data_IF_240912211961
#
_entry.id   IF_240912211961
#
_cell.length_a   1.000
_cell.length_b   1.000
_cell.length_c   1.000
_cell.angle_alpha   90.00
_cell.angle_beta   90.00
_cell.angle_gamma   90.00
#
_symmetry.space_group_name_H-M   'P 1'
#
loop_
_entity.id
_entity.type
_entity.pdbx_description
1 polymer ?
#
# COMPACT_ATOMS: atom_id res chain seq x y z
N UNK A 1 -13.04 23.25 -27.81
CA UNK A 1 -11.85 22.88 -27.72
C UNK A 1 -11.09 23.30 -25.73
N UNK A 2 -11.12 24.47 -25.72
CA UNK A 2 -10.90 24.75 -23.90
C UNK A 2 -11.09 24.07 -22.92
N UNK A 3 -12.66 23.76 -23.13
CA UNK A 3 -13.35 23.25 -22.21
C UNK A 3 -13.21 21.88 -22.50
N UNK A 4 -12.80 21.20 -23.36
CA UNK A 4 -12.45 19.61 -23.19
C UNK A 4 -10.90 19.77 -22.46
N UNK A 5 -9.56 20.44 -22.88
CA UNK A 5 -8.81 20.67 -22.26
C UNK A 5 -9.15 21.00 -20.90
N UNK A 6 -9.98 21.81 -20.32
CA UNK A 6 -9.72 21.56 -18.87
C UNK A 6 -10.49 20.34 -17.74
N UNK A 7 -11.07 19.89 -18.57
CA UNK A 7 -12.20 18.65 -18.12
C UNK A 7 -10.71 17.84 -18.17
N UNK A 8 -9.78 17.76 -19.09
CA UNK A 8 -8.85 16.73 -19.21
C UNK A 8 -7.67 17.02 -17.86
N UNK A 9 -7.75 18.14 -17.81
CA UNK A 9 -6.72 18.77 -16.87
C UNK A 9 -6.88 18.36 -15.30
N UNK A 10 -8.33 18.42 -15.18
CA UNK A 10 -9.01 18.22 -13.85
C UNK A 10 -8.84 16.58 -13.79
N UNK A 11 -9.57 15.88 -14.76
CA UNK A 11 -9.04 14.04 -14.54
C UNK A 11 -7.92 13.87 -14.30
N UNK A 12 -7.01 14.33 -15.30
CA UNK A 12 -5.27 14.00 -14.95
C UNK A 12 -4.95 14.26 -13.56
N UNK A 13 -5.45 15.78 -12.79
CA UNK A 13 -4.96 15.62 -11.83
C UNK A 13 -5.23 15.12 -10.50
N UNK A 14 -6.57 14.65 -10.98
CA UNK A 14 -7.08 13.34 -9.72
C UNK A 14 -6.64 11.78 -10.01
N UNK A 15 -6.24 11.57 -10.95
CA UNK A 15 -6.02 10.04 -11.55
C UNK A 15 -4.45 10.30 -11.17
N UNK A 16 -3.58 11.24 -11.44
CA UNK A 16 -2.12 11.65 -11.02
C UNK A 16 -2.09 11.35 -9.61
N UNK A 17 -2.61 11.71 -8.24
CA UNK A 17 -2.79 12.13 -7.51
C UNK A 17 -2.94 10.44 -6.83
N UNK A 18 -4.27 9.95 -7.16
CA UNK A 18 -4.57 8.41 -7.08
C UNK A 18 -3.46 7.06 -7.11
N UNK A 19 -2.99 7.81 -8.38
CA UNK A 19 -1.96 6.56 -8.92
C UNK A 19 -0.78 6.78 -7.97
N UNK A 20 -0.45 8.16 -7.41
CA UNK A 20 0.80 8.71 -6.88
C UNK A 20 0.57 8.04 -5.27
N UNK A 21 -0.83 8.01 -4.54
CA UNK A 21 -1.13 7.35 -3.44
C UNK A 21 -1.36 6.03 -3.40
N UNK A 22 -2.06 5.42 -4.56
CA UNK A 22 -2.11 4.21 -4.49
C UNK A 22 -0.90 2.99 -5.08
N UNK A 23 -0.69 3.61 -6.19
CA UNK A 23 1.08 3.09 -6.78
C UNK A 23 1.92 3.23 -6.48
N UNK A 24 2.36 4.54 -6.04
CA UNK A 24 3.53 4.75 -5.47
C UNK A 24 3.94 4.64 -4.02
N UNK A 25 2.41 4.66 -3.85
CA UNK A 25 2.55 4.63 -1.86
C UNK A 25 3.02 3.28 -1.62
N UNK A 26 2.34 2.49 -2.24
CA UNK A 26 2.55 1.17 -1.71
C UNK A 26 4.45 0.58 -1.70
N UNK A 27 4.97 0.89 -2.57
CA UNK A 27 6.31 0.77 -3.12
C UNK A 27 7.08 1.53 -1.63
N UNK A 28 6.59 2.77 -1.65
CA UNK A 28 7.45 3.38 -0.58
C UNK A 28 7.28 2.88 0.88
N UNK A 29 6.12 2.53 1.31
CA UNK A 29 5.70 1.87 2.79
C UNK A 29 6.40 0.29 2.44
N UNK A 30 6.54 -0.21 1.22
CA UNK A 30 7.44 -2.01 1.69
C UNK A 30 8.54 -1.25 1.59
N UNK A 31 9.60 -0.31 1.30
CA UNK A 31 11.35 0.08 1.46
C UNK A 31 10.95 0.66 2.89
N UNK A 32 10.02 1.04 3.28
CA UNK A 32 10.19 1.60 4.91
C UNK A 32 10.21 0.50 5.75
N UNK A 33 9.55 -0.46 5.47
CA UNK A 33 9.38 -1.79 5.87
C UNK A 33 10.78 -2.90 5.98
N UNK A 34 11.29 -2.47 4.72
CA UNK A 34 12.79 -3.39 4.66
C UNK A 34 14.04 -2.34 5.20
N UNK A 35 13.50 -1.19 5.38
CA UNK A 35 14.65 -0.26 6.17
C UNK A 35 14.73 -0.53 7.54
N UNK A 36 13.04 -0.94 8.24
CA UNK A 36 13.30 -1.06 9.90
C UNK A 36 13.75 -2.59 10.00
N UNK A 37 13.16 -3.08 9.09
CA UNK A 37 13.47 -4.72 9.48
C UNK A 37 15.62 -4.76 9.25
N UNK A 38 15.97 -3.82 8.46
CA UNK A 38 17.62 -3.87 9.17
C UNK A 38 17.79 -3.09 10.27
N UNK A 39 16.97 -1.80 10.57
CA UNK A 39 16.92 -1.79 11.91
C UNK A 39 16.86 -2.62 12.84
N UNK A 40 15.93 -3.66 12.75
CA UNK A 40 15.41 -4.67 13.71
C UNK A 40 16.46 -5.51 13.57
N UNK A 41 17.35 -6.21 12.80
CA UNK A 41 18.45 -6.85 12.23
C UNK A 41 19.52 -6.92 13.56
N UNK A 42 20.23 -5.52 13.74
CA UNK A 42 21.46 -5.10 14.23
C UNK A 42 21.83 -5.02 12.92
N UNK A 43 23.74 -4.96 13.51
CA UNK A 43 24.76 -5.41 12.37
C UNK A 43 25.79 -6.16 13.00
N UNK A 44 26.23 -6.88 12.44
CA UNK A 44 28.00 -7.44 12.26
C UNK A 44 28.28 -6.71 11.61
N UNK A 45 28.58 -5.82 11.04
CA UNK A 45 29.35 -5.25 10.57
C UNK A 45 31.14 -5.35 11.05
N UNK A 46 32.27 -5.75 10.90
CA UNK A 46 33.32 -6.35 11.29
C UNK A 46 33.97 -5.49 12.67
N UNK A 47 33.33 -4.62 12.80
CA UNK A 47 33.45 -3.40 13.84
C UNK A 47 32.60 -3.18 14.97
N UNK A 48 31.48 -3.36 14.78
CA UNK A 48 30.14 -2.87 15.51
C UNK A 48 29.23 -3.87 16.17
N UNK A 49 29.06 -4.70 17.04
CA UNK A 49 28.04 -5.42 17.41
C UNK A 49 27.20 -4.79 17.82
N UNK A 50 26.32 -4.49 17.31
CA UNK A 50 25.35 -3.31 17.32
C UNK A 50 24.00 -4.14 17.64
N UNK A 51 23.67 -4.95 18.72
CA UNK A 51 22.47 -5.73 19.45
C UNK A 51 21.49 -4.93 18.09
N UNK A 52 20.70 -6.02 17.89
CA UNK A 52 19.50 -5.49 16.89
C UNK A 52 18.05 -4.90 17.66
N UNK A 53 17.55 -4.33 17.08
CA UNK A 53 16.22 -3.15 17.90
C UNK A 53 14.71 -4.31 17.79
N UNK A 54 14.35 -4.80 18.76
CA UNK A 54 13.21 -5.46 18.27
C UNK A 54 12.03 -4.66 18.19
N UNK A 55 12.02 -3.40 18.32
CA UNK A 55 11.00 -2.42 17.37
C UNK A 55 11.07 -2.03 16.36
N UNK A 56 12.51 -2.15 15.42
CA UNK A 56 12.54 -2.30 14.11
C UNK A 56 11.81 -3.67 12.95
N UNK A 57 12.02 -4.52 14.14
CA UNK A 57 11.10 -5.86 13.62
C UNK A 57 9.44 -5.87 13.67
N UNK A 58 9.19 -5.26 14.35
CA UNK A 58 7.69 -4.86 14.77
C UNK A 58 7.49 -4.07 13.70
N UNK A 59 8.14 -2.94 13.70
CA UNK A 59 7.33 -2.10 12.67
C UNK A 59 8.08 -2.40 11.00
N UNK A 60 8.94 -3.24 10.83
CA UNK A 60 8.74 -4.27 9.73
C UNK A 60 7.39 -4.79 9.08
N UNK A 61 7.60 -5.89 9.85
CA UNK A 61 6.16 -6.81 10.51
C UNK A 61 5.08 -6.03 9.95
N UNK A 62 4.90 -5.11 10.51
CA UNK A 62 3.80 -3.89 10.12
C UNK A 62 3.21 -3.36 8.91
N UNK A 63 4.48 -3.17 8.70
CA UNK A 63 4.46 -2.20 6.92
C UNK A 63 4.10 -3.52 5.97
N UNK A 64 4.66 -4.50 6.31
CA UNK A 64 4.59 -5.74 5.07
C UNK A 64 3.05 -6.25 5.26
N UNK A 65 2.60 -6.23 6.83
CA UNK A 65 1.44 -6.51 7.04
C UNK A 65 0.66 -5.57 5.75
N UNK A 66 0.06 -4.51 6.08
CA UNK A 66 -0.20 -3.46 5.36
C UNK A 66 -0.31 -3.72 4.32
N UNK A 67 0.55 -3.58 3.32
CA UNK A 67 1.43 -3.81 2.21
C UNK A 67 0.33 -5.07 2.06
N UNK A 68 0.34 -5.84 2.23
CA UNK A 68 -0.35 -7.31 1.30
C UNK A 68 -1.53 -7.66 1.79
N UNK A 69 -1.98 -6.73 3.04
CA UNK A 69 -3.52 -6.49 3.25
C UNK A 69 -4.04 -5.25 2.03
N UNK A 70 -3.31 -4.54 1.74
CA UNK A 70 -3.71 -3.68 0.42
C UNK A 70 -3.50 -4.32 -0.87
N UNK A 71 -2.85 -4.94 -1.19
CA UNK A 71 -2.82 -5.71 -2.46
C UNK A 71 -3.62 -6.82 -2.51
N UNK A 72 -4.12 -7.60 -1.83
CA UNK A 72 -5.41 -8.24 -1.30
C UNK A 72 -6.21 -7.62 -1.44
N UNK A 73 -6.74 -6.29 -0.70
CA UNK A 73 -8.02 -5.33 -1.46
C UNK A 73 -8.28 -4.96 -2.62
N UNK A 74 -6.89 -4.37 -3.60
CA UNK A 74 -7.09 -4.20 -4.42
C UNK A 74 -7.15 -5.25 -5.39
N UNK A 75 -6.69 -5.93 -5.79
CA UNK A 75 -7.27 -7.30 -6.45
C UNK A 75 -8.48 -7.84 -6.06
N UNK A 76 -9.18 -8.23 -5.06
CA UNK A 76 -10.42 -8.82 -4.98
C UNK A 76 -11.50 -7.18 -5.49
N UNK A 77 -11.06 -6.11 -4.97
CA UNK A 77 -11.73 -5.20 -6.08
C UNK A 77 -11.91 -5.03 -7.19
N UNK A 78 -10.69 -5.23 -7.99
CA UNK A 78 -10.93 -5.68 -9.54
C UNK A 78 -11.43 -6.62 -10.04
N UNK A 79 -11.36 -7.77 -9.42
CA UNK A 79 -11.90 -9.10 -9.44
C UNK A 79 -13.38 -9.06 -9.06
N UNK A 80 -13.55 -8.51 -8.17
CA UNK A 80 -14.86 -8.67 -7.88
C UNK A 80 -15.84 -7.33 -8.29
N UNK A 81 -15.10 -6.23 -9.34
CA UNK A 81 -16.04 -5.57 -10.14
C UNK A 81 -15.94 -5.89 -11.36
N UNK A 82 -14.89 -7.56 -11.73
CA UNK A 82 -15.34 -8.23 -13.42
C UNK A 82 -16.45 -8.87 -13.37
N UNK A 83 -16.87 -9.07 -11.97
CA UNK A 83 -18.20 -10.16 -11.55
C UNK A 83 -19.12 -9.58 -11.35
N UNK A 84 -19.36 -7.91 -11.46
CA UNK A 84 -20.36 -7.28 -11.50
C UNK A 84 -21.08 -7.35 -9.80
N UNK A 85 -20.13 -7.36 -9.11
CA UNK A 85 -20.46 -7.47 -7.27
C UNK A 85 -19.92 -6.32 -6.90
N UNK A 86 -19.59 -6.18 -5.63
CA UNK A 86 -19.27 -4.53 -4.79
C UNK A 86 -18.66 -5.28 -3.69
N UNK A 87 -17.54 -4.76 -3.38
CA UNK A 87 -17.01 -4.80 -1.85
C UNK A 87 -17.80 -3.36 -0.75
N UNK A 88 -18.52 -4.75 -0.31
CA UNK A 88 -18.88 -3.72 0.71
C UNK A 88 -17.97 -3.84 2.05
N UNK A 89 -17.73 -2.70 2.61
CA UNK A 89 -17.07 -2.35 4.14
C UNK A 89 -17.82 -2.34 5.43
N UNK A 90 -18.85 -2.66 5.36
CA UNK A 90 -20.22 -2.14 6.13
C UNK A 90 -19.31 -3.00 7.13
N UNK A 91 -18.90 -3.95 7.15
CA UNK A 91 -18.35 -5.46 8.46
C UNK A 91 -16.92 -4.52 8.94
N UNK A 92 -16.07 -5.28 9.71
CA UNK A 92 -14.87 -5.01 10.31
C UNK A 92 -14.40 -5.54 9.05
N UNK A 93 -14.57 -6.69 8.34
CA UNK A 93 -13.67 -7.93 7.26
C UNK A 93 -14.68 -7.00 5.81
N UNK A 94 -14.00 -6.88 4.64
CA UNK A 94 -14.08 -6.74 3.47
C UNK A 94 -15.26 -7.38 2.72
N UNK A 95 -16.58 -7.42 2.89
CA UNK A 95 -17.10 -8.42 1.87
C UNK A 95 -18.05 -8.58 0.59
N UNK A 96 -17.91 -9.42 -0.20
CA UNK A 96 -18.47 -9.42 -1.47
C UNK A 96 -20.17 -9.41 -1.30
N UNK A 97 -20.60 -8.17 -2.32
CA UNK A 97 -21.81 -8.11 -2.17
C UNK A 97 -22.44 -7.81 -3.73
N UNK A 98 -23.89 -8.59 -3.93
CA UNK A 98 -24.38 -7.91 -4.83
C UNK A 98 -24.50 -6.59 -5.27
N UNK A 99 -24.35 -6.17 -6.34
CA UNK A 99 -24.48 -4.53 -7.11
C UNK A 99 -26.06 -4.19 -7.22
#
# INVERSE_FOLDING_TARGET
MVQNLTLVGEALWKILVAALILGAGLPVLFSAGVRAMAYGAGGDAETNHAPGHPVGKVLAVVCFAVVVAAVALGITFIVASGFGKALSFEHVYPTVVDK
#
